data_IF_624944630546
#
_entry.id   IF_624944630546
#
_cell.length_a   1.000
_cell.length_b   1.000
_cell.length_c   1.000
_cell.angle_alpha   90.00
_cell.angle_beta   90.00
_cell.angle_gamma   90.00
#
_symmetry.space_group_name_H-M   'P 1'
#
loop_
_entity.id
_entity.type
_entity.pdbx_description
1 polymer ?
#
# COMPACT_ATOMS: atom_id res chain seq x y z
N UNK A 1 -17.03 12.70 -10.14
CA UNK A 1 -17.10 11.05 -10.34
C UNK A 1 -15.89 10.84 -11.09
N UNK A 2 -14.85 11.58 -11.62
CA UNK A 2 -13.80 11.45 -12.50
C UNK A 2 -12.49 10.26 -11.68
N UNK A 3 -12.70 11.31 -10.34
CA UNK A 3 -11.33 10.70 -9.38
C UNK A 3 -11.26 9.18 -9.19
N UNK A 4 -12.54 8.56 -8.82
CA UNK A 4 -12.71 7.33 -8.47
C UNK A 4 -12.33 6.35 -9.55
N UNK A 5 -13.02 6.86 -10.84
CA UNK A 5 -12.80 6.05 -12.33
C UNK A 5 -11.40 5.89 -12.49
N UNK A 6 -10.68 7.62 -12.57
CA UNK A 6 -8.78 7.43 -12.94
C UNK A 6 -8.38 6.56 -12.21
N UNK A 7 -8.82 6.59 -10.37
CA UNK A 7 -7.98 5.76 -9.30
C UNK A 7 -8.18 4.37 -9.76
N UNK A 8 -9.53 3.88 -10.21
CA UNK A 8 -9.63 2.41 -10.68
C UNK A 8 -9.07 2.22 -11.53
N UNK A 9 -8.68 2.78 -12.61
CA UNK A 9 -8.23 2.49 -14.02
C UNK A 9 -6.31 2.32 -13.65
N UNK A 10 -5.99 2.91 -12.68
CA UNK A 10 -4.86 2.89 -12.34
C UNK A 10 -4.59 1.19 -11.09
N UNK A 11 -5.26 1.44 -10.19
CA UNK A 11 -6.01 -0.12 -9.67
C UNK A 11 -5.79 -1.50 -10.47
N UNK A 12 -6.55 -1.31 -11.55
CA UNK A 12 -6.86 -2.40 -12.68
C UNK A 12 -5.20 -2.44 -13.30
N UNK A 13 -4.60 -1.80 -13.74
CA UNK A 13 -3.42 -1.72 -14.40
C UNK A 13 -2.80 -2.57 -13.45
N UNK A 14 -2.11 -1.39 -12.51
CA UNK A 14 -1.52 -2.37 -11.05
C UNK A 14 -1.72 -4.32 -10.82
N UNK A 15 -3.14 -4.21 -10.70
CA UNK A 15 -3.44 -5.77 -10.77
C UNK A 15 -3.65 -6.32 -12.07
N UNK A 16 -3.52 -5.79 -13.42
CA UNK A 16 -3.27 -6.66 -14.07
C UNK A 16 -1.62 -7.22 -14.32
N UNK A 17 -0.89 -6.14 -13.98
CA UNK A 17 0.41 -6.30 -14.18
C UNK A 17 0.78 -7.34 -13.34
N UNK A 18 0.77 -7.51 -11.81
CA UNK A 18 0.73 -8.34 -11.09
C UNK A 18 0.09 -9.62 -11.07
N UNK A 19 -0.71 -9.58 -12.06
CA UNK A 19 -1.50 -11.41 -12.53
C UNK A 19 -0.30 -11.66 -13.35
N UNK A 20 0.40 -11.07 -14.70
CA UNK A 20 0.84 -11.11 -15.35
C UNK A 20 2.04 -11.84 -15.43
N UNK A 21 2.22 -11.76 -13.95
CA UNK A 21 3.48 -12.40 -13.16
C UNK A 21 3.78 -14.10 -12.78
N UNK A 22 2.31 -14.19 -13.07
CA UNK A 22 2.26 -15.70 -12.95
C UNK A 22 1.85 -16.08 -11.55
N UNK A 23 1.20 -17.53 -11.17
CA UNK A 23 0.95 -17.93 -10.04
C UNK A 23 -0.64 -18.50 -9.59
N UNK A 24 -1.02 -18.45 -8.51
CA UNK A 24 -2.27 -18.67 -7.77
C UNK A 24 -3.09 -17.47 -8.20
N UNK A 25 -3.82 -16.79 -8.65
CA UNK A 25 -4.65 -15.81 -8.68
C UNK A 25 -5.48 -15.73 -7.33
N UNK A 26 -5.96 -16.83 -7.00
CA UNK A 26 -6.74 -16.67 -5.34
C UNK A 26 -5.62 -15.54 -4.24
N UNK A 27 -4.37 -15.53 -4.50
CA UNK A 27 -3.49 -14.68 -3.86
C UNK A 27 -3.34 -13.44 -3.96
N UNK A 28 -4.09 -13.13 -5.13
CA UNK A 28 -4.22 -11.28 -5.95
C UNK A 28 -5.95 -10.51 -5.18
N UNK A 29 -6.09 -9.34 -5.08
CA UNK A 29 -7.28 -9.12 -5.25
C UNK A 29 -7.87 -8.91 -5.79
N UNK A 30 -9.29 -9.65 -6.25
CA UNK A 30 -9.94 -9.87 -7.38
C UNK A 30 -10.16 -8.47 -8.49
N UNK A 31 -10.31 -7.19 -7.58
CA UNK A 31 -11.23 -6.22 -8.44
C UNK A 31 -10.48 -5.13 -8.00
N UNK A 32 -10.26 -4.27 -8.73
CA UNK A 32 -9.67 -2.79 -8.16
C UNK A 32 -11.35 -1.82 -6.86
N UNK A 33 -12.43 -2.24 -7.56
CA UNK A 33 -13.42 -1.59 -7.02
C UNK A 33 -14.04 -2.25 -5.28
N UNK A 34 -13.23 -3.81 -5.40
CA UNK A 34 -12.83 -4.54 -3.98
C UNK A 34 -11.86 -4.36 -2.93
N UNK A 35 -10.69 -3.50 -4.19
CA UNK A 35 -9.60 -3.05 -3.47
C UNK A 35 -10.12 -1.55 -2.70
N UNK A 36 -10.61 -0.44 -3.63
CA UNK A 36 -11.04 0.47 -3.10
C UNK A 36 -12.09 0.06 -1.39
N UNK A 37 -13.02 -0.43 -1.73
CA UNK A 37 -13.81 -0.94 -0.76
C UNK A 37 -13.24 -1.36 0.37
N UNK A 38 -12.02 -2.05 0.45
CA UNK A 38 -11.79 -2.35 1.71
C UNK A 38 -10.55 -1.57 2.05
N UNK A 39 -9.90 -0.68 1.70
CA UNK A 39 -9.57 0.71 1.73
C UNK A 39 -10.19 1.59 2.98
N UNK A 40 -11.15 1.35 1.98
CA UNK A 40 -12.81 2.71 2.27
C UNK A 40 -13.32 1.76 3.85
N UNK A 41 -13.16 0.70 4.26
CA UNK A 41 -13.71 0.10 5.24
C UNK A 41 -12.33 -0.44 6.37
N UNK A 42 -11.33 0.42 6.00
CA UNK A 42 -10.03 0.44 7.35
C UNK A 42 -10.08 2.10 7.48
N UNK A 43 -10.81 3.04 6.81
CA UNK A 43 -11.03 4.29 7.02
C UNK A 43 -9.76 5.15 6.32
N UNK A 44 -9.27 4.42 5.31
CA UNK A 44 -8.04 4.89 4.55
C UNK A 44 -8.88 6.65 3.53
N UNK A 45 -8.34 7.23 3.99
CA UNK A 45 -8.91 8.72 3.35
C UNK A 45 -7.68 9.07 1.98
N UNK A 46 -8.03 9.34 0.97
CA UNK A 46 -7.48 10.29 -0.20
C UNK A 46 -7.57 11.49 -0.67
N UNK A 47 -8.31 11.81 0.36
CA UNK A 47 -8.64 13.42 0.26
C UNK A 47 -7.13 14.07 0.38
N UNK A 48 -6.94 14.79 -0.52
CA UNK A 48 -5.93 15.71 -1.27
C UNK A 48 -4.60 14.85 -1.87
N UNK A 49 -4.93 13.92 -2.33
CA UNK A 49 -4.05 12.57 -3.18
C UNK A 49 -4.62 12.68 -4.44
N UNK A 50 -3.75 12.50 -5.58
CA UNK A 50 -4.55 12.49 -6.81
C UNK A 50 -4.77 11.54 -6.92
N UNK A 51 -5.54 10.74 -8.28
CA UNK A 51 -5.79 9.65 -8.71
C UNK A 51 -4.95 8.22 -8.45
N UNK A 52 -3.66 8.70 -9.18
CA UNK A 52 -2.42 7.93 -9.49
C UNK A 52 -1.62 7.43 -7.62
N UNK A 53 -1.91 8.92 -7.00
CA UNK A 53 -1.46 7.92 -5.74
C UNK A 53 -2.41 7.77 -4.72
N UNK A 54 -3.59 7.76 -4.95
CA UNK A 54 -4.59 7.15 -4.15
C UNK A 54 -4.69 5.57 -4.31
N UNK A 55 -4.41 5.53 -5.71
CA UNK A 55 -4.30 3.90 -5.95
C UNK A 55 -3.01 3.16 -5.59
N UNK A 56 -2.00 3.69 -5.44
CA UNK A 56 -0.46 3.38 -5.07
C UNK A 56 -0.60 3.20 -2.91
N UNK A 57 -1.19 4.20 -2.60
CA UNK A 57 -1.52 3.55 -1.53
C UNK A 57 -2.56 2.82 -0.86
N UNK A 58 -3.74 2.25 -1.89
CA UNK A 58 -4.58 1.66 -1.85
C UNK A 58 -3.90 0.21 -2.17
N UNK A 59 -2.79 -0.04 -3.15
CA UNK A 59 -2.20 -1.00 -3.45
C UNK A 59 -1.50 -1.72 -2.28
N UNK A 60 -0.49 -0.81 -1.78
CA UNK A 60 0.41 -0.94 -0.40
C UNK A 60 -0.75 -1.32 0.45
N UNK A 61 -1.47 -1.16 0.78
CA UNK A 61 -2.28 -1.49 2.13
C UNK A 61 -3.04 -2.73 1.29
N UNK A 62 -3.18 -2.93 0.45
CA UNK A 62 -3.63 -4.06 0.35
C UNK A 62 -2.56 -5.53 0.34
N UNK A 63 -0.99 -5.01 -0.33
CA UNK A 63 0.51 -5.81 -0.21
C UNK A 63 0.20 -5.71 1.31
N UNK A 64 0.25 -4.80 2.15
CA UNK A 64 0.52 -5.40 3.66
C UNK A 64 -0.61 -6.13 4.27
N UNK A 65 -1.85 -5.96 4.18
CA UNK A 65 -3.18 -7.16 4.62
C UNK A 65 -2.78 -8.60 4.08
N UNK A 66 -2.22 -8.88 3.14
CA UNK A 66 -2.04 -10.01 2.41
C UNK A 66 -0.40 -11.02 3.31
N UNK A 67 0.47 -9.75 4.14
CA UNK A 67 1.56 -10.69 4.91
C UNK A 67 2.75 -10.47 4.32
N UNK A 68 3.67 -9.78 4.74
CA UNK A 68 5.01 -9.98 4.19
C UNK A 68 5.83 -11.31 4.01
N UNK A 69 6.01 -11.82 2.82
CA UNK A 69 6.81 -12.93 2.01
C UNK A 69 5.37 -13.53 1.55
N UNK A 70 4.62 -13.15 1.08
CA UNK A 70 3.61 -13.79 0.09
C UNK A 70 3.58 -13.56 -0.66
N UNK A 71 4.07 -14.21 -1.74
CA UNK A 71 4.28 -14.23 -3.32
C UNK A 71 3.52 -13.46 -3.90
N UNK A 72 2.07 -13.10 -3.56
CA UNK A 72 1.01 -12.15 -3.87
C UNK A 72 1.25 -10.61 -3.59
N UNK A 73 1.76 -10.53 -2.51
CA UNK A 73 2.70 -9.34 -1.85
C UNK A 73 3.48 -8.71 -2.70
N UNK A 74 4.42 -9.93 -2.68
CA UNK A 74 5.60 -9.19 -3.64
C UNK A 74 5.41 -8.92 -5.28
N UNK A 75 4.48 -9.45 -6.06
CA UNK A 75 3.96 -9.10 -7.16
C UNK A 75 3.52 -7.67 -7.69
N UNK A 76 2.34 -7.68 -6.32
CA UNK A 76 1.70 -6.48 -6.09
C UNK A 76 2.63 -5.78 -5.65
N UNK A 77 3.35 -5.58 -5.07
CA UNK A 77 4.90 -4.76 -5.07
C UNK A 77 5.18 -4.57 -6.22
N UNK A 78 5.69 -5.02 -6.92
CA UNK A 78 6.51 -4.90 -7.78
C UNK A 78 5.89 -4.13 -8.90
N UNK A 79 4.08 -4.66 -9.02
CA UNK A 79 3.80 -4.16 -10.09
C UNK A 79 3.42 -2.63 -9.83
N UNK A 80 3.20 -2.36 -8.57
CA UNK A 80 3.03 -0.90 -7.64
C UNK A 80 3.90 -0.16 -7.98
N UNK A 81 4.66 -0.40 -7.68
CA UNK A 81 6.18 0.45 -7.56
C UNK A 81 7.16 0.81 -9.53
N UNK A 82 6.35 -0.13 -10.39
CA UNK A 82 6.67 0.04 -11.88
C UNK A 82 5.48 1.09 -12.09
N UNK A 83 4.62 1.07 -11.33
CA UNK A 83 3.51 2.07 -11.86
C UNK A 83 3.99 3.46 -11.49
N UNK A 84 4.38 3.39 -10.34
CA UNK A 84 5.04 4.62 -9.58
C UNK A 84 5.97 5.08 -10.34
N UNK A 85 7.19 4.51 -10.44
CA UNK A 85 7.95 4.65 -11.60
C UNK A 85 7.92 5.40 -13.06
N UNK A 86 6.78 4.74 -13.40
CA UNK A 86 6.09 5.16 -14.45
C UNK A 86 5.48 6.37 -14.67
N UNK A 87 5.06 6.77 -13.59
CA UNK A 87 4.22 8.22 -13.50
C UNK A 87 4.99 9.64 -12.76
N UNK A 88 6.39 9.32 -12.47
CA UNK A 88 7.17 9.71 -11.69
C UNK A 88 6.92 10.05 -10.08
N UNK A 89 5.95 9.13 -9.49
CA UNK A 89 5.87 8.73 -8.13
C UNK A 89 6.82 8.03 -7.20
N UNK A 90 8.12 7.64 -8.09
CA UNK A 90 8.86 7.09 -6.90
C UNK A 90 9.22 7.63 -5.84
N UNK A 91 9.22 8.76 -5.22
CA UNK A 91 9.72 9.68 -3.89
C UNK A 91 8.21 9.00 -3.20
N UNK A 92 6.71 8.98 -3.34
CA UNK A 92 5.70 8.86 -2.57
C UNK A 92 5.92 7.18 -2.50
N UNK A 93 6.23 6.69 -3.56
CA UNK A 93 6.14 5.05 -2.72
C UNK A 93 7.63 4.89 -1.80
N UNK A 94 8.60 5.58 -1.55
CA UNK A 94 9.48 5.16 -1.01
C UNK A 94 8.89 6.18 0.61
N UNK A 95 8.17 7.01 -0.01
CA UNK A 95 7.54 7.46 1.55
C UNK A 95 6.83 6.43 2.18
N UNK A 96 5.70 5.88 1.29
CA UNK A 96 4.81 4.70 2.03
C UNK A 96 5.84 3.20 2.41
N UNK A 97 6.88 3.21 1.82
CA UNK A 97 7.72 1.93 2.89
C UNK A 97 8.28 2.76 3.64
N UNK A 98 8.88 3.74 3.68
CA UNK A 98 9.47 4.09 4.83
C UNK A 98 8.18 4.09 6.20
N UNK A 99 7.13 4.51 6.26
CA UNK A 99 6.10 4.74 6.83
C UNK A 99 5.74 3.06 7.42
N UNK A 100 5.78 2.34 6.58
CA UNK A 100 5.32 1.23 6.82
C UNK A 100 6.38 0.40 7.73
N UNK A 101 7.49 0.61 7.41
CA UNK A 101 8.44 0.22 7.98
C UNK A 101 9.00 0.73 9.18
N UNK A 102 8.69 2.44 9.60
CA UNK A 102 8.82 2.83 11.03
C UNK A 102 7.10 2.19 11.61
N UNK A 103 6.52 2.42 11.27
CA UNK A 103 5.23 1.54 11.97
C UNK A 103 5.54 -0.18 12.34
N UNK A 104 6.45 -1.45 11.24
CA UNK A 104 6.78 -2.05 12.19
C UNK A 104 7.75 -2.69 13.03
N UNK A 105 8.64 -1.29 12.79
CA UNK A 105 9.79 -1.20 13.72
C UNK A 105 9.30 -0.75 15.38
N UNK A 106 8.44 0.25 15.25
CA UNK A 106 7.79 0.88 16.35
C UNK A 106 6.57 -0.60 17.38
N UNK A 107 5.91 -1.17 16.09
CA UNK A 107 5.40 -2.35 16.91
C UNK A 107 6.09 -3.55 17.67
N UNK A 108 7.35 -3.76 16.82
CA UNK A 108 8.73 -4.58 17.26
C UNK A 108 9.15 -3.97 18.86
N UNK A 109 9.64 -2.82 18.53
CA UNK A 109 9.91 -2.99 20.27
C UNK A 109 9.13 -2.00 21.20
N UNK A 110 7.48 -2.42 20.75
CA UNK A 110 6.83 -2.21 21.73
C UNK A 110 6.42 -3.48 22.39
N UNK A 111 6.36 -4.28 21.50
CA UNK A 111 6.64 -5.92 21.52
C UNK A 111 7.64 -6.18 23.24
N UNK A 112 9.02 -5.86 22.58
CA UNK A 112 10.11 -6.35 23.41
C UNK A 112 10.08 -5.24 24.80
N UNK A 113 8.81 -4.46 24.53
CA UNK A 113 9.10 -3.69 26.05
C UNK A 113 9.84 -2.18 26.21
N UNK A 114 9.91 -1.73 24.97
CA UNK A 114 10.57 -0.80 24.48
C UNK A 114 9.47 0.91 24.43
N UNK A 115 9.63 1.66 25.45
CA UNK A 115 8.40 2.91 25.06
C UNK A 115 9.15 3.67 23.99
N UNK A 116 7.89 4.09 23.04
CA UNK A 116 8.45 4.98 21.66
C UNK A 116 8.66 5.70 22.24
N UNK A 117 9.31 5.84 20.98
CA UNK A 117 10.34 7.06 21.12
C UNK A 117 9.76 8.54 21.35
N UNK A 118 8.47 8.33 21.12
CA UNK A 118 7.96 9.88 21.73
C UNK A 118 7.42 9.91 22.80
N UNK A 119 7.67 9.30 23.57
CA UNK A 119 7.30 9.35 25.32
C UNK A 119 8.56 9.47 25.77
N UNK A 120 10.05 9.61 24.96
CA UNK A 120 11.51 9.54 25.39
C UNK A 120 11.58 11.34 25.54
N UNK A 121 10.51 11.85 25.04
CA UNK A 121 11.03 13.40 24.61
C UNK A 121 9.61 14.26 25.76
N UNK A 122 9.27 13.53 26.82
CA UNK A 122 7.98 13.84 27.88
C UNK A 122 8.53 14.04 29.26
N UNK A 123 9.82 13.37 29.33
CA UNK A 123 10.39 13.70 30.21
C UNK A 123 11.88 15.20 30.41
N UNK A 124 11.42 15.74 29.86
CA UNK A 124 12.85 17.41 30.60
C UNK A 124 11.46 18.29 30.41
#
# INVERSE_FOLDING_TARGET
MFFKTRMRRVLRRILAAARAEGGDPVSLPPTAAYLEGQAAARGLSWRGLSPAEAALLIAHEARLAMGAGSAGAARLERAARREAEARGLGPFWATLEHEAWRAAREAALRRDGHPPASAAFAVL
#
